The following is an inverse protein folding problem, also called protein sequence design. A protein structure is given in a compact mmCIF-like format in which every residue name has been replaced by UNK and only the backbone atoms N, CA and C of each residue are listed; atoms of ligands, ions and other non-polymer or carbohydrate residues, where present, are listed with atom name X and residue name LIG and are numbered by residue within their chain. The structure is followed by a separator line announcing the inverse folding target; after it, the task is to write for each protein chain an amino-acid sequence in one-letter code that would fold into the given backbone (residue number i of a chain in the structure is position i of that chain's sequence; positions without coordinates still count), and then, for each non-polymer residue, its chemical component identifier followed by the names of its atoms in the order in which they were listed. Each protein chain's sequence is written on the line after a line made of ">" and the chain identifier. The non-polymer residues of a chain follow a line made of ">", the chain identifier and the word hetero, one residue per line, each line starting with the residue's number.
data_IF_887101865102
#
_entry.id   IF_887101865102
#
_cell.length_a   1.000
_cell.length_b   1.000
_cell.length_c   1.000
_cell.angle_alpha   90.00
_cell.angle_beta   90.00
_cell.angle_gamma   90.00
#
_symmetry.space_group_name_H-M   'P 1'
#
loop_
_entity.id
_entity.type
_entity.pdbx_description
1 polymer ?
2 non-polymer ?
3 water ?
#
# COMPACT_ATOMS: atom_id res chain seq x y z
N UNK A 4 -14.29 -16.87 0.39
CA UNK A 4 -14.79 -15.65 1.08
C UNK A 4 -13.71 -14.62 1.51
N UNK A 5 -12.59 -15.08 2.07
CA UNK A 5 -11.56 -14.13 2.52
C UNK A 5 -10.73 -13.50 1.40
N UNK A 6 -10.35 -12.25 1.63
CA UNK A 6 -9.61 -11.45 0.66
C UNK A 6 -8.08 -11.37 0.80
N UNK A 7 -7.52 -11.90 1.90
CA UNK A 7 -6.08 -11.85 2.14
C UNK A 7 -5.39 -13.11 1.57
N UNK A 8 -4.10 -13.02 1.26
CA UNK A 8 -3.40 -14.19 0.74
C UNK A 8 -2.51 -14.83 1.75
N UNK A 9 -2.15 -14.10 2.80
CA UNK A 9 -1.30 -14.72 3.80
C UNK A 9 -1.92 -16.06 4.22
N UNK A 10 -1.10 -17.07 4.45
CA UNK A 10 -1.60 -18.35 4.90
C UNK A 10 -0.84 -18.64 6.17
N UNK A 11 -1.56 -19.04 7.21
CA UNK A 11 -0.99 -19.36 8.50
C UNK A 11 -1.21 -20.84 8.80
N UNK A 12 -0.27 -21.49 9.49
CA UNK A 12 -0.52 -22.91 9.76
C UNK A 12 -1.72 -23.08 10.70
N UNK A 13 -2.49 -24.14 10.48
CA UNK A 13 -3.63 -24.40 11.35
C UNK A 13 -3.09 -24.47 12.77
N UNK A 14 -1.85 -24.94 12.93
CA UNK A 14 -1.22 -25.01 14.26
C UNK A 14 -0.06 -24.04 14.27
N UNK A 15 0.04 -23.18 15.29
CA UNK A 15 1.15 -22.21 15.35
C UNK A 15 2.12 -22.46 16.51
N UNK A 16 3.42 -22.69 16.21
CA UNK A 16 4.49 -22.95 17.18
C UNK A 16 4.71 -21.84 18.19
N UNK A 17 5.23 -22.17 19.37
CA UNK A 17 5.42 -21.16 20.39
C UNK A 17 6.36 -20.10 19.88
N UNK A 18 6.06 -18.84 20.18
CA UNK A 18 6.93 -17.78 19.75
C UNK A 18 8.38 -18.14 20.15
N UNK A 19 8.53 -18.77 21.30
CA UNK A 19 9.86 -19.16 21.80
C UNK A 19 10.55 -20.10 20.80
N UNK A 20 9.75 -20.97 20.20
CA UNK A 20 10.25 -21.93 19.22
C UNK A 20 10.63 -21.20 17.92
N UNK A 21 9.75 -20.31 17.45
CA UNK A 21 10.02 -19.55 16.25
C UNK A 21 11.34 -18.84 16.43
N UNK A 22 11.50 -18.20 17.57
CA UNK A 22 12.72 -17.48 17.86
C UNK A 22 13.93 -18.40 17.79
N UNK A 23 13.79 -19.61 18.31
CA UNK A 23 14.87 -20.57 18.30
C UNK A 23 15.24 -20.93 16.88
N UNK A 24 14.23 -21.24 16.07
CA UNK A 24 14.48 -21.58 14.69
C UNK A 24 15.02 -20.37 13.91
N UNK A 25 14.44 -19.21 14.15
CA UNK A 25 14.94 -18.02 13.48
C UNK A 25 16.40 -17.72 13.85
N UNK A 26 16.72 -17.71 15.14
CA UNK A 26 18.10 -17.44 15.54
C UNK A 26 19.04 -18.46 14.85
N UNK A 27 18.58 -19.70 14.73
CA UNK A 27 19.36 -20.76 14.13
C UNK A 27 19.61 -20.51 12.64
N UNK A 28 18.60 -20.00 11.95
CA UNK A 28 18.70 -19.72 10.52
C UNK A 28 19.79 -18.73 10.11
N UNK A 29 20.34 -18.03 11.09
CA UNK A 29 21.41 -17.11 10.75
C UNK A 29 22.48 -17.17 11.81
N UNK A 30 22.63 -18.34 12.41
CA UNK A 30 23.68 -18.58 13.40
C UNK A 30 24.89 -19.08 12.60
N UNK A 31 26.08 -19.11 13.22
CA UNK A 31 27.25 -19.59 12.54
C UNK A 31 27.59 -18.84 11.27
N UNK A 32 28.06 -19.55 10.25
CA UNK A 32 28.39 -18.89 9.00
C UNK A 32 27.35 -19.35 8.01
N UNK A 33 26.86 -18.39 7.22
CA UNK A 33 25.84 -18.69 6.26
C UNK A 33 24.47 -18.48 6.87
N UNK A 34 23.45 -18.65 6.02
CA UNK A 34 22.09 -18.45 6.41
C UNK A 34 21.17 -19.50 5.85
N UNK A 35 20.03 -19.71 6.51
CA UNK A 35 19.04 -20.68 6.03
C UNK A 35 17.80 -19.87 5.68
N UNK A 36 17.76 -19.38 4.45
CA UNK A 36 16.65 -18.56 3.98
C UNK A 36 15.30 -19.34 3.91
N UNK A 37 15.35 -20.63 3.60
CA UNK A 37 14.11 -21.38 3.52
C UNK A 37 13.40 -21.40 4.87
N UNK A 38 14.18 -21.48 5.94
CA UNK A 38 13.59 -21.49 7.26
C UNK A 38 12.97 -20.12 7.65
N UNK A 39 13.67 -19.04 7.33
CA UNK A 39 13.17 -17.70 7.61
C UNK A 39 11.86 -17.41 6.86
N UNK A 40 11.83 -17.80 5.58
CA UNK A 40 10.65 -17.63 4.74
C UNK A 40 9.47 -18.41 5.28
N UNK A 41 9.76 -19.64 5.67
CA UNK A 41 8.75 -20.53 6.20
C UNK A 41 8.08 -20.09 7.48
N UNK A 42 8.85 -19.55 8.42
CA UNK A 42 8.30 -19.02 9.65
C UNK A 42 7.67 -17.62 9.41
N UNK A 43 8.48 -16.60 9.09
CA UNK A 43 7.93 -15.26 8.85
C UNK A 43 6.87 -15.08 7.75
N UNK A 44 7.00 -15.82 6.65
CA UNK A 44 6.02 -15.72 5.57
C UNK A 44 4.65 -16.30 5.92
N UNK A 45 4.55 -16.95 7.08
CA UNK A 45 3.29 -17.57 7.53
C UNK A 45 2.86 -17.21 8.94
N UNK A 46 3.10 -15.96 9.33
CA UNK A 46 2.76 -15.43 10.65
C UNK A 46 2.11 -14.07 10.44
N UNK A 47 1.02 -13.83 11.19
CA UNK A 47 0.30 -12.58 11.08
C UNK A 47 0.99 -11.48 11.86
N UNK A 48 0.46 -10.26 11.76
CA UNK A 48 1.09 -9.14 12.45
C UNK A 48 1.27 -9.41 13.93
N UNK A 49 0.22 -9.86 14.60
CA UNK A 49 0.37 -10.09 16.04
C UNK A 49 1.48 -11.07 16.30
N UNK A 50 1.47 -12.19 15.58
CA UNK A 50 2.52 -13.19 15.78
C UNK A 50 3.90 -12.61 15.51
N UNK A 51 4.01 -11.84 14.44
CA UNK A 51 5.30 -11.26 14.08
C UNK A 51 5.77 -10.29 15.12
N UNK A 52 4.84 -9.51 15.64
CA UNK A 52 5.23 -8.58 16.68
C UNK A 52 5.68 -9.36 17.93
N UNK A 53 4.95 -10.42 18.28
CA UNK A 53 5.36 -11.17 19.48
C UNK A 53 6.74 -11.74 19.25
N UNK A 54 6.94 -12.31 18.07
CA UNK A 54 8.23 -12.90 17.76
C UNK A 54 9.37 -11.93 17.95
N UNK A 55 9.23 -10.73 17.38
CA UNK A 55 10.29 -9.73 17.51
C UNK A 55 10.54 -9.36 18.98
N UNK A 56 9.46 -9.21 19.74
CA UNK A 56 9.55 -8.89 21.17
C UNK A 56 10.18 -10.06 21.98
N UNK A 57 9.71 -11.27 21.74
CA UNK A 57 10.29 -12.41 22.45
C UNK A 57 11.81 -12.55 22.10
N UNK A 58 12.16 -12.25 20.85
CA UNK A 58 13.53 -12.37 20.38
C UNK A 58 14.46 -11.46 21.12
N UNK A 59 14.14 -10.17 21.10
CA UNK A 59 14.96 -9.17 21.76
C UNK A 59 15.09 -9.45 23.25
N UNK A 60 14.05 -10.02 23.85
CA UNK A 60 14.07 -10.36 25.27
C UNK A 60 15.03 -11.52 25.47
N UNK A 61 14.80 -12.58 24.69
CA UNK A 61 15.63 -13.75 24.78
C UNK A 61 17.09 -13.51 24.43
N UNK A 62 17.33 -12.90 23.29
CA UNK A 62 18.70 -12.71 22.84
C UNK A 62 19.33 -11.33 23.00
N UNK A 63 18.58 -10.36 23.50
CA UNK A 63 19.11 -9.02 23.70
C UNK A 63 19.46 -8.28 22.43
N UNK A 64 18.99 -8.79 21.29
CA UNK A 64 19.29 -8.17 19.99
C UNK A 64 18.02 -8.02 19.17
N UNK A 65 17.98 -6.98 18.36
CA UNK A 65 16.81 -6.73 17.53
C UNK A 65 16.84 -7.69 16.32
N UNK A 66 15.80 -8.50 16.21
CA UNK A 66 15.67 -9.50 15.16
C UNK A 66 15.77 -8.95 13.72
N UNK A 67 15.07 -7.86 13.42
CA UNK A 67 15.10 -7.30 12.08
C UNK A 67 16.46 -6.76 11.77
N UNK A 68 17.13 -6.22 12.79
CA UNK A 68 18.45 -5.68 12.64
C UNK A 68 19.41 -6.79 12.34
N UNK A 69 19.28 -7.89 13.07
CA UNK A 69 20.15 -9.02 12.82
C UNK A 69 20.00 -9.40 11.33
N UNK A 70 18.77 -9.65 10.95
CA UNK A 70 18.47 -10.04 9.59
C UNK A 70 19.05 -9.11 8.53
N UNK A 71 19.03 -7.81 8.78
CA UNK A 71 19.56 -6.88 7.81
C UNK A 71 21.07 -7.02 7.68
N UNK A 72 21.73 -7.56 8.69
CA UNK A 72 23.17 -7.73 8.56
C UNK A 72 23.54 -9.04 7.86
N UNK A 73 22.59 -9.94 7.72
CA UNK A 73 22.88 -11.27 7.16
C UNK A 73 22.38 -11.62 5.75
N UNK A 74 21.26 -11.03 5.38
CA UNK A 74 20.60 -11.43 4.14
C UNK A 74 20.96 -10.75 2.84
N UNK A 75 20.61 -11.41 1.73
CA UNK A 75 20.86 -10.81 0.42
C UNK A 75 19.94 -9.59 0.19
N UNK A 76 20.41 -8.65 -0.61
CA UNK A 76 19.69 -7.38 -0.83
C UNK A 76 18.21 -7.36 -1.15
N UNK A 77 17.84 -7.79 -2.35
CA UNK A 77 16.44 -7.79 -2.74
C UNK A 77 15.62 -8.59 -1.72
N UNK A 78 16.12 -9.77 -1.32
CA UNK A 78 15.42 -10.60 -0.35
C UNK A 78 15.20 -9.92 1.02
N UNK A 79 16.26 -9.32 1.56
CA UNK A 79 16.23 -8.68 2.86
C UNK A 79 15.17 -7.56 2.89
N UNK A 80 15.11 -6.80 1.80
CA UNK A 80 14.18 -5.71 1.67
C UNK A 80 12.72 -6.22 1.67
N UNK A 81 12.48 -7.38 1.07
CA UNK A 81 11.14 -7.96 1.02
C UNK A 81 10.81 -8.48 2.44
N UNK A 82 11.75 -9.24 3.02
CA UNK A 82 11.61 -9.78 4.37
C UNK A 82 11.37 -8.66 5.38
N UNK A 83 12.16 -7.59 5.33
CA UNK A 83 11.95 -6.52 6.28
C UNK A 83 10.65 -5.73 6.05
N UNK A 84 10.36 -5.36 4.82
CA UNK A 84 9.16 -4.57 4.59
C UNK A 84 7.94 -5.40 4.97
N UNK A 85 8.00 -6.71 4.72
CA UNK A 85 6.90 -7.60 5.10
C UNK A 85 6.76 -7.78 6.61
N UNK A 86 7.89 -8.02 7.26
CA UNK A 86 7.91 -8.36 8.69
C UNK A 86 7.30 -7.35 9.65
N UNK A 87 7.52 -6.09 9.32
CA UNK A 87 7.02 -4.95 10.10
C UNK A 87 5.51 -5.01 10.35
N UNK A 88 5.09 -4.45 11.49
CA UNK A 88 3.66 -4.40 11.74
C UNK A 88 3.12 -3.51 10.66
N UNK A 89 1.90 -3.78 10.12
CA UNK A 89 1.42 -2.90 9.07
C UNK A 89 1.50 -1.41 9.36
N UNK A 90 1.36 -0.99 10.61
CA UNK A 90 1.45 0.43 10.90
C UNK A 90 2.91 0.91 10.73
N UNK A 91 3.85 0.10 11.21
CA UNK A 91 5.29 0.45 11.07
C UNK A 91 5.71 0.49 9.61
N UNK A 92 5.22 -0.50 8.85
CA UNK A 92 5.49 -0.60 7.41
C UNK A 92 5.06 0.69 6.70
N UNK A 93 3.80 1.12 6.92
CA UNK A 93 3.29 2.34 6.31
C UNK A 93 4.17 3.56 6.68
N UNK A 94 4.34 3.74 7.99
CA UNK A 94 5.24 4.81 8.44
C UNK A 94 6.50 4.76 7.59
N UNK A 95 7.16 3.61 7.50
CA UNK A 95 8.44 3.56 6.76
C UNK A 95 8.32 3.92 5.30
N UNK A 96 7.27 3.43 4.62
CA UNK A 96 7.11 3.73 3.20
C UNK A 96 6.79 5.22 2.99
N UNK A 97 5.99 5.79 3.91
CA UNK A 97 5.65 7.23 3.76
C UNK A 97 6.92 8.06 3.99
N UNK A 98 7.75 7.63 4.90
CA UNK A 98 8.95 8.42 5.16
C UNK A 98 9.85 8.43 3.94
N UNK A 99 10.12 7.23 3.39
CA UNK A 99 10.95 7.10 2.19
C UNK A 99 10.42 7.96 1.09
N UNK A 100 9.10 7.98 0.98
CA UNK A 100 8.48 8.72 -0.09
C UNK A 100 8.63 10.24 0.03
N UNK A 101 8.91 10.72 1.24
CA UNK A 101 9.11 12.17 1.42
C UNK A 101 10.59 12.48 1.17
N UNK A 102 11.44 11.48 1.27
CA UNK A 102 12.87 11.69 1.10
C UNK A 102 13.28 11.87 -0.33
N UNK A 103 14.17 12.84 -0.57
CA UNK A 103 14.75 13.17 -1.88
C UNK A 103 13.93 12.74 -3.12
N UNK A 104 12.79 12.10 -2.89
CA UNK A 104 11.92 11.55 -3.93
C UNK A 104 10.84 12.50 -4.38
N UNK A 105 10.79 12.70 -5.69
CA UNK A 105 9.84 13.59 -6.39
C UNK A 105 8.52 13.68 -5.65
N UNK A 106 8.60 14.28 -4.47
CA UNK A 106 7.49 14.48 -3.55
C UNK A 106 6.26 15.01 -4.26
N UNK A 107 5.30 14.09 -4.39
CA UNK A 107 4.03 14.23 -5.08
C UNK A 107 3.78 12.75 -5.32
N UNK A 108 4.80 12.00 -4.91
CA UNK A 108 4.86 10.57 -5.02
C UNK A 108 3.51 9.95 -4.97
N UNK A 109 3.36 8.85 -5.68
CA UNK A 109 2.08 8.23 -5.63
C UNK A 109 1.98 7.36 -4.39
N UNK A 110 3.12 7.06 -3.78
CA UNK A 110 3.12 6.23 -2.58
C UNK A 110 2.37 6.94 -1.44
N UNK A 111 2.50 8.28 -1.35
CA UNK A 111 1.82 9.02 -0.26
C UNK A 111 0.32 8.96 -0.49
N UNK A 112 -0.05 9.14 -1.76
CA UNK A 112 -1.45 9.07 -2.14
C UNK A 112 -2.01 7.65 -1.79
N UNK A 113 -1.23 6.65 -2.17
CA UNK A 113 -1.63 5.25 -1.97
C UNK A 113 -1.88 4.91 -0.51
N UNK A 114 -0.93 5.28 0.33
CA UNK A 114 -1.10 5.03 1.75
C UNK A 114 -2.30 5.82 2.29
N UNK A 115 -2.47 7.11 1.89
CA UNK A 115 -3.61 7.86 2.44
C UNK A 115 -4.96 7.34 1.92
N UNK A 116 -4.97 6.90 0.68
CA UNK A 116 -6.25 6.52 0.06
C UNK A 116 -6.73 5.09 0.11
N UNK A 117 -5.87 4.16 0.53
CA UNK A 117 -6.33 2.76 0.55
C UNK A 117 -6.29 2.15 1.89
N UNK A 118 -6.20 2.99 2.93
CA UNK A 118 -6.16 2.48 4.33
C UNK A 118 -7.42 2.90 5.08
N UNK A 119 -7.81 2.14 6.10
CA UNK A 119 -8.95 2.62 6.85
C UNK A 119 -8.47 3.91 7.61
N UNK A 120 -9.44 4.67 8.11
CA UNK A 120 -9.15 5.88 8.86
C UNK A 120 -8.23 5.46 10.04
N UNK A 121 -8.58 4.34 10.64
CA UNK A 121 -7.81 3.81 11.74
C UNK A 121 -6.46 3.26 11.33
N UNK A 122 -6.32 2.70 10.12
CA UNK A 122 -4.99 2.23 9.70
C UNK A 122 -4.12 3.47 9.47
N UNK A 123 -4.73 4.52 8.91
CA UNK A 123 -3.98 5.71 8.65
C UNK A 123 -3.51 6.30 10.02
N UNK A 124 -4.43 6.38 10.96
CA UNK A 124 -4.06 6.91 12.25
C UNK A 124 -2.93 6.10 12.83
N UNK A 125 -3.07 4.77 12.82
CA UNK A 125 -2.01 3.97 13.41
C UNK A 125 -0.62 4.14 12.78
N UNK A 126 -0.60 4.33 11.46
CA UNK A 126 0.62 4.57 10.75
C UNK A 126 1.18 5.91 11.26
N UNK A 127 0.28 6.84 11.51
CA UNK A 127 0.70 8.18 11.95
C UNK A 127 1.37 8.13 13.30
N UNK A 128 0.85 7.25 14.15
CA UNK A 128 1.39 7.09 15.46
C UNK A 128 2.73 6.40 15.38
N UNK A 129 2.84 5.44 14.46
CA UNK A 129 4.14 4.72 14.28
C UNK A 129 5.12 5.76 13.70
N UNK A 130 4.61 6.64 12.85
CA UNK A 130 5.47 7.65 12.29
C UNK A 130 6.01 8.50 13.47
N UNK A 131 5.10 8.90 14.37
CA UNK A 131 5.48 9.67 15.58
C UNK A 131 6.61 8.98 16.32
N UNK A 132 6.36 7.77 16.77
CA UNK A 132 7.35 6.97 17.52
C UNK A 132 8.74 6.80 16.87
N UNK A 133 8.76 6.57 15.56
CA UNK A 133 10.02 6.39 14.86
C UNK A 133 10.75 7.65 14.40
N UNK A 134 10.04 8.65 13.93
CA UNK A 134 10.73 9.80 13.39
C UNK A 134 10.60 11.07 14.20
N UNK A 135 9.90 10.97 15.33
CA UNK A 135 9.69 12.09 16.24
C UNK A 135 9.22 13.31 15.49
N UNK A 136 8.35 13.07 14.52
CA UNK A 136 7.71 14.15 13.77
C UNK A 136 6.41 13.59 13.18
N UNK A 137 5.62 14.45 12.55
CA UNK A 137 4.37 13.97 11.99
C UNK A 137 4.46 13.74 10.49
N UNK A 138 3.77 12.68 10.03
CA UNK A 138 3.79 12.42 8.62
C UNK A 138 3.39 13.72 7.94
N UNK A 139 2.32 14.38 8.39
CA UNK A 139 1.87 15.64 7.73
C UNK A 139 2.94 16.71 7.61
N UNK A 140 3.81 16.83 8.64
CA UNK A 140 4.80 17.90 8.49
C UNK A 140 5.80 17.52 7.44
N UNK A 141 6.16 16.24 7.36
CA UNK A 141 7.13 15.85 6.35
C UNK A 141 6.54 16.05 4.95
N UNK A 142 5.27 15.71 4.78
CA UNK A 142 4.58 15.86 3.50
C UNK A 142 4.45 17.32 3.12
N UNK A 143 4.08 18.17 4.10
CA UNK A 143 3.95 19.57 3.80
C UNK A 143 5.32 20.13 3.51
N UNK A 144 6.30 19.64 4.24
CA UNK A 144 7.65 20.12 4.05
C UNK A 144 8.21 19.73 2.68
N UNK A 145 8.06 18.45 2.34
CA UNK A 145 8.65 17.99 1.10
C UNK A 145 7.92 18.10 -0.24
N UNK A 146 6.62 18.35 -0.24
CA UNK A 146 5.91 18.46 -1.52
C UNK A 146 5.57 19.92 -1.78
N UNK A 147 5.26 20.24 -3.04
CA UNK A 147 4.90 21.61 -3.42
C UNK A 147 3.78 21.66 -4.45
N UNK A 148 3.40 22.88 -4.79
CA UNK A 148 2.38 23.12 -5.78
C UNK A 148 1.08 22.37 -5.61
N UNK A 149 0.57 21.85 -6.72
CA UNK A 149 -0.68 21.13 -6.66
C UNK A 149 -0.55 19.90 -5.81
N UNK A 150 0.61 19.27 -5.89
CA UNK A 150 0.85 18.04 -5.15
C UNK A 150 0.73 18.25 -3.65
N UNK A 151 1.32 19.34 -3.17
CA UNK A 151 1.29 19.72 -1.78
C UNK A 151 -0.17 19.88 -1.37
N UNK A 152 -0.86 20.69 -2.14
CA UNK A 152 -2.24 21.00 -1.86
C UNK A 152 -3.18 19.82 -1.83
N UNK A 153 -2.81 18.72 -2.48
CA UNK A 153 -3.71 17.57 -2.46
C UNK A 153 -3.32 16.59 -1.38
N UNK A 154 -2.03 16.28 -1.34
CA UNK A 154 -1.48 15.26 -0.45
C UNK A 154 -1.50 15.57 1.04
N UNK A 155 -1.42 16.87 1.37
CA UNK A 155 -1.42 17.30 2.78
C UNK A 155 -2.74 16.90 3.40
N UNK A 156 -3.86 17.32 2.81
CA UNK A 156 -5.06 16.86 3.51
C UNK A 156 -5.26 15.32 3.30
N UNK A 157 -4.78 14.74 2.19
CA UNK A 157 -4.98 13.29 2.05
C UNK A 157 -4.36 12.56 3.26
N UNK A 158 -3.08 12.82 3.54
CA UNK A 158 -2.43 12.11 4.63
C UNK A 158 -2.99 12.45 6.02
N UNK A 159 -3.79 13.50 6.09
CA UNK A 159 -4.30 13.98 7.36
C UNK A 159 -5.75 13.63 7.69
N UNK A 160 -6.49 13.15 6.72
CA UNK A 160 -7.89 12.83 6.97
C UNK A 160 -8.09 11.76 8.02
N UNK A 161 -9.24 11.81 8.68
CA UNK A 161 -9.61 10.74 9.58
C UNK A 161 -11.07 10.59 9.15
N UNK A 162 -11.23 9.93 8.00
CA UNK A 162 -12.57 9.76 7.39
C UNK A 162 -13.66 9.04 8.09
N UNK A 163 -14.85 9.59 7.87
CA UNK A 163 -16.10 9.00 8.31
C UNK A 163 -16.25 7.70 7.49
N UNK A 164 -16.62 6.62 8.13
CA UNK A 164 -16.68 5.38 7.40
C UNK A 164 -18.03 4.67 7.38
N UNK A 165 -19.09 5.43 7.59
CA UNK A 165 -20.40 4.81 7.54
C UNK A 165 -20.94 4.81 6.10
N UNK A 166 -22.01 4.05 5.93
CA UNK A 166 -22.61 3.95 4.62
C UNK A 166 -23.49 5.12 4.21
N UNK A 167 -23.85 5.98 5.16
CA UNK A 167 -24.75 7.10 4.82
C UNK A 167 -24.31 7.88 3.61
N UNK A 168 -25.26 8.16 2.70
CA UNK A 168 -24.94 9.00 1.57
C UNK A 168 -25.93 10.17 1.54
N UNK A 169 -25.49 11.28 0.95
CA UNK A 169 -26.28 12.50 0.81
C UNK A 169 -26.38 12.70 -0.68
N UNK A 170 -27.44 12.15 -1.26
CA UNK A 170 -27.64 12.20 -2.69
C UNK A 170 -27.66 13.59 -3.27
N UNK A 171 -28.32 14.50 -2.55
CA UNK A 171 -28.40 15.87 -3.04
C UNK A 171 -27.01 16.46 -3.23
N UNK A 172 -26.23 16.41 -2.15
CA UNK A 172 -24.87 16.92 -2.13
C UNK A 172 -24.01 16.27 -3.22
N UNK A 173 -24.13 14.96 -3.38
CA UNK A 173 -23.35 14.25 -4.41
C UNK A 173 -23.59 14.84 -5.80
N UNK A 174 -24.87 15.09 -6.09
CA UNK A 174 -25.26 15.63 -7.37
C UNK A 174 -24.64 17.02 -7.54
N UNK A 175 -24.84 17.87 -6.56
CA UNK A 175 -24.24 19.20 -6.67
C UNK A 175 -22.71 19.11 -6.77
N UNK A 176 -22.10 18.23 -5.98
CA UNK A 176 -20.66 18.20 -6.06
C UNK A 176 -20.18 17.54 -7.32
N UNK A 177 -21.00 16.66 -7.89
CA UNK A 177 -20.58 16.05 -9.14
C UNK A 177 -20.48 17.19 -10.15
N UNK A 178 -21.52 18.02 -10.20
CA UNK A 178 -21.53 19.15 -11.13
C UNK A 178 -20.32 20.02 -10.85
N UNK A 179 -20.05 20.26 -9.57
CA UNK A 179 -18.94 21.09 -9.14
C UNK A 179 -17.60 20.57 -9.65
N UNK A 180 -17.33 19.29 -9.43
CA UNK A 180 -16.06 18.76 -9.89
C UNK A 180 -15.98 18.98 -11.40
N UNK A 181 -17.11 18.79 -12.07
CA UNK A 181 -17.17 18.94 -13.52
C UNK A 181 -16.75 20.31 -14.00
N UNK A 182 -17.36 21.35 -13.45
CA UNK A 182 -17.01 22.71 -13.82
C UNK A 182 -15.51 22.91 -13.64
N UNK A 183 -15.05 22.75 -12.41
CA UNK A 183 -13.64 22.95 -12.08
C UNK A 183 -12.72 22.25 -13.08
N UNK A 184 -12.97 20.96 -13.27
CA UNK A 184 -12.17 20.17 -14.18
C UNK A 184 -12.25 20.73 -15.59
N UNK A 185 -13.47 21.08 -15.97
CA UNK A 185 -13.70 21.63 -17.29
C UNK A 185 -12.90 22.92 -17.49
N UNK A 186 -12.80 23.73 -16.45
CA UNK A 186 -12.07 24.99 -16.53
C UNK A 186 -10.58 24.81 -16.28
N UNK A 187 -10.17 23.55 -16.15
CA UNK A 187 -8.78 23.22 -15.90
C UNK A 187 -8.31 23.63 -14.51
N UNK A 188 -9.22 24.05 -13.65
CA UNK A 188 -8.85 24.42 -12.27
C UNK A 188 -8.73 23.07 -11.54
N UNK A 189 -7.74 22.28 -11.93
CA UNK A 189 -7.59 20.97 -11.38
C UNK A 189 -7.39 20.82 -9.88
N UNK A 190 -6.63 21.72 -9.30
CA UNK A 190 -6.40 21.62 -7.87
C UNK A 190 -7.23 22.61 -7.10
N UNK A 191 -8.47 22.80 -7.51
CA UNK A 191 -9.39 23.72 -6.86
C UNK A 191 -9.75 23.19 -5.48
N UNK A 192 -10.03 24.13 -4.58
CA UNK A 192 -10.42 23.78 -3.24
C UNK A 192 -11.49 22.72 -3.19
N UNK A 193 -12.47 22.83 -4.09
CA UNK A 193 -13.61 21.91 -4.13
C UNK A 193 -13.27 20.49 -4.67
N UNK A 194 -12.25 20.41 -5.53
CA UNK A 194 -11.80 19.14 -6.06
C UNK A 194 -11.15 18.45 -4.90
N UNK A 195 -10.10 19.09 -4.38
CA UNK A 195 -9.32 18.65 -3.24
C UNK A 195 -10.23 18.28 -2.12
N UNK A 196 -11.22 19.11 -1.91
CA UNK A 196 -12.18 18.88 -0.84
C UNK A 196 -12.95 17.58 -0.95
N UNK A 197 -13.57 17.34 -2.12
CA UNK A 197 -14.38 16.15 -2.28
C UNK A 197 -13.46 14.93 -2.09
N UNK A 198 -12.32 14.95 -2.77
CA UNK A 198 -11.38 13.83 -2.70
C UNK A 198 -10.70 13.53 -1.35
N UNK A 199 -10.21 14.58 -0.66
CA UNK A 199 -9.51 14.40 0.60
C UNK A 199 -10.28 14.50 1.91
N UNK A 200 -11.58 14.74 1.83
CA UNK A 200 -12.36 15.00 3.02
C UNK A 200 -13.69 14.18 3.23
N UNK A 201 -14.40 13.89 2.14
CA UNK A 201 -15.70 13.17 2.19
C UNK A 201 -15.58 11.64 2.35
N UNK A 202 -16.56 10.98 2.96
CA UNK A 202 -16.50 9.53 3.12
C UNK A 202 -16.39 8.87 1.71
N UNK A 203 -15.98 7.61 1.70
CA UNK A 203 -15.78 6.85 0.47
C UNK A 203 -17.15 6.55 -0.16
N UNK A 204 -18.12 6.18 0.67
CA UNK A 204 -19.45 5.93 0.16
C UNK A 204 -19.95 7.24 -0.41
N UNK A 205 -19.73 8.37 0.27
CA UNK A 205 -20.18 9.68 -0.29
C UNK A 205 -19.45 9.99 -1.58
N UNK A 206 -18.17 9.66 -1.62
CA UNK A 206 -17.42 9.93 -2.83
C UNK A 206 -17.90 9.04 -4.01
N UNK A 207 -18.15 7.78 -3.72
CA UNK A 207 -18.57 6.92 -4.82
C UNK A 207 -19.92 7.46 -5.34
N UNK A 208 -20.82 7.84 -4.42
CA UNK A 208 -22.11 8.40 -4.84
C UNK A 208 -21.88 9.62 -5.68
N UNK A 209 -20.95 10.45 -5.28
CA UNK A 209 -20.70 11.65 -6.07
C UNK A 209 -20.22 11.27 -7.45
N UNK A 210 -19.32 10.29 -7.55
CA UNK A 210 -18.80 9.97 -8.86
C UNK A 210 -19.80 9.21 -9.76
N UNK A 211 -20.72 8.45 -9.16
CA UNK A 211 -21.76 7.75 -9.90
C UNK A 211 -22.68 8.78 -10.51
N UNK A 212 -22.87 9.91 -9.81
CA UNK A 212 -23.70 11.01 -10.33
C UNK A 212 -22.95 11.71 -11.43
N UNK A 213 -21.65 11.78 -11.31
CA UNK A 213 -20.86 12.43 -12.34
C UNK A 213 -21.11 11.73 -13.71
N UNK A 214 -21.05 10.40 -13.69
CA UNK A 214 -21.22 9.62 -14.90
C UNK A 214 -22.66 9.74 -15.40
N UNK A 215 -23.62 9.67 -14.48
CA UNK A 215 -25.00 9.82 -14.88
C UNK A 215 -25.14 11.10 -15.64
N UNK A 216 -24.90 12.19 -14.95
CA UNK A 216 -25.01 13.53 -15.51
C UNK A 216 -24.16 13.79 -16.74
N UNK A 217 -22.98 13.18 -16.82
CA UNK A 217 -22.10 13.42 -17.98
C UNK A 217 -21.73 12.24 -18.87
N UNK A 218 -22.21 11.04 -18.54
CA UNK A 218 -21.93 9.89 -19.39
C UNK A 218 -20.67 9.12 -19.13
N UNK A 219 -19.57 9.84 -18.89
CA UNK A 219 -18.30 9.18 -18.62
C UNK A 219 -17.92 9.36 -17.16
N UNK A 220 -17.05 8.50 -16.67
CA UNK A 220 -16.61 8.65 -15.30
C UNK A 220 -15.53 9.74 -15.32
N UNK A 221 -15.46 10.45 -14.22
CA UNK A 221 -14.55 11.58 -14.07
C UNK A 221 -13.15 11.47 -14.64
N UNK A 222 -12.60 10.27 -14.66
CA UNK A 222 -11.23 10.05 -15.12
C UNK A 222 -10.96 10.29 -16.59
N UNK A 223 -11.96 10.14 -17.43
CA UNK A 223 -11.74 10.36 -18.86
C UNK A 223 -11.55 11.86 -19.07
N UNK A 224 -12.25 12.66 -18.27
CA UNK A 224 -12.15 14.11 -18.34
C UNK A 224 -10.95 14.60 -17.59
N UNK A 225 -10.02 13.71 -17.24
CA UNK A 225 -8.83 14.08 -16.49
C UNK A 225 -7.59 13.68 -17.22
N UNK A 226 -7.58 13.88 -18.53
CA UNK A 226 -6.43 13.49 -19.31
C UNK A 226 -5.96 14.55 -20.29
N UNK A 227 -6.60 15.73 -20.23
CA UNK A 227 -6.29 16.87 -21.10
C UNK A 227 -4.84 16.85 -21.51
N UNK A 228 -3.97 16.54 -20.57
CA UNK A 228 -2.56 16.44 -20.90
C UNK A 228 -2.00 15.16 -20.33
N UNK A 229 -1.91 14.13 -21.17
CA UNK A 229 -1.39 12.81 -20.80
C UNK A 229 -0.04 12.85 -20.07
N UNK A 230 0.68 13.95 -20.23
CA UNK A 230 1.98 14.08 -19.60
C UNK A 230 1.94 14.72 -18.20
N UNK A 231 0.93 15.55 -17.95
CA UNK A 231 0.78 16.26 -16.67
C UNK A 231 0.77 15.34 -15.45
N UNK A 232 1.87 15.35 -14.68
CA UNK A 232 2.02 14.54 -13.46
C UNK A 232 0.89 14.68 -12.43
N UNK A 233 0.27 15.85 -12.36
CA UNK A 233 -0.76 16.05 -11.36
C UNK A 233 -2.06 15.35 -11.74
N UNK A 234 -2.50 15.50 -12.98
CA UNK A 234 -3.74 14.85 -13.42
C UNK A 234 -3.59 13.35 -13.13
N UNK A 235 -2.42 12.84 -13.43
CA UNK A 235 -2.09 11.44 -13.19
C UNK A 235 -2.34 11.08 -11.73
N UNK A 236 -1.92 11.96 -10.82
CA UNK A 236 -2.12 11.69 -9.42
C UNK A 236 -3.64 11.75 -9.12
N UNK A 237 -4.32 12.74 -9.68
CA UNK A 237 -5.73 12.77 -9.42
C UNK A 237 -6.47 11.50 -9.95
N UNK A 238 -6.06 10.98 -11.10
CA UNK A 238 -6.75 9.78 -11.60
C UNK A 238 -6.48 8.59 -10.64
N UNK A 239 -5.25 8.49 -10.15
CA UNK A 239 -4.91 7.41 -9.21
C UNK A 239 -5.62 7.58 -7.85
N UNK A 240 -5.93 8.81 -7.46
CA UNK A 240 -6.62 9.09 -6.18
C UNK A 240 -8.05 8.53 -6.30
N UNK A 241 -8.74 8.92 -7.37
CA UNK A 241 -10.09 8.42 -7.64
C UNK A 241 -10.11 6.87 -7.55
N UNK A 242 -9.25 6.22 -8.33
CA UNK A 242 -9.21 4.75 -8.31
C UNK A 242 -9.00 4.20 -6.93
N UNK A 243 -8.01 4.74 -6.23
CA UNK A 243 -7.72 4.29 -4.88
C UNK A 243 -8.88 4.42 -3.98
N UNK A 244 -9.55 5.57 -4.06
CA UNK A 244 -10.71 5.82 -3.22
C UNK A 244 -11.94 4.92 -3.51
N UNK A 245 -12.30 4.77 -4.77
CA UNK A 245 -13.49 3.99 -5.10
C UNK A 245 -13.26 2.66 -5.82
N UNK A 246 -12.07 2.47 -6.41
CA UNK A 246 -11.74 1.21 -7.11
C UNK A 246 -10.33 0.71 -6.71
N UNK A 247 -10.09 0.57 -5.40
CA UNK A 247 -8.77 0.12 -4.94
C UNK A 247 -8.18 -1.09 -5.68
N UNK A 248 -8.97 -2.12 -5.93
CA UNK A 248 -8.42 -3.32 -6.59
C UNK A 248 -7.99 -3.09 -8.05
N UNK A 249 -8.54 -2.08 -8.69
CA UNK A 249 -8.11 -1.82 -10.04
C UNK A 249 -6.83 -0.99 -10.01
N UNK A 250 -6.68 -0.21 -8.94
CA UNK A 250 -5.49 0.62 -8.80
C UNK A 250 -4.31 -0.31 -8.63
N UNK A 251 -4.45 -1.22 -7.66
CA UNK A 251 -3.41 -2.14 -7.38
C UNK A 251 -3.09 -3.09 -8.55
N UNK A 252 -4.12 -3.56 -9.28
CA UNK A 252 -3.87 -4.42 -10.43
C UNK A 252 -3.03 -3.67 -11.44
N UNK A 253 -3.41 -2.45 -11.77
CA UNK A 253 -2.60 -1.72 -12.75
C UNK A 253 -1.15 -1.42 -12.24
N UNK A 254 -0.98 -1.19 -10.94
CA UNK A 254 0.37 -0.90 -10.46
C UNK A 254 1.17 -2.20 -10.73
N UNK A 255 0.55 -3.34 -10.44
CA UNK A 255 1.26 -4.60 -10.66
C UNK A 255 1.53 -4.83 -12.13
N UNK A 256 0.53 -4.56 -12.95
CA UNK A 256 0.67 -4.74 -14.39
C UNK A 256 1.77 -3.88 -14.97
N UNK A 257 1.86 -2.61 -14.57
CA UNK A 257 2.91 -1.75 -15.10
C UNK A 257 4.25 -2.15 -14.54
N UNK A 258 4.26 -2.71 -13.35
CA UNK A 258 5.54 -3.13 -12.79
C UNK A 258 6.08 -4.32 -13.58
N UNK A 259 5.28 -5.38 -13.68
CA UNK A 259 5.68 -6.59 -14.39
C UNK A 259 6.05 -6.23 -15.82
N UNK A 260 5.19 -5.45 -16.47
CA UNK A 260 5.45 -4.93 -17.83
C UNK A 260 6.79 -4.23 -17.92
N UNK A 261 7.55 -4.23 -16.82
CA UNK A 261 8.86 -3.57 -16.78
C UNK A 261 8.78 -2.21 -17.47
N UNK A 262 7.60 -1.58 -17.42
CA UNK A 262 7.41 -0.28 -18.04
C UNK A 262 7.10 0.82 -17.00
N UNK A 263 7.03 0.40 -15.74
CA UNK A 263 6.75 1.34 -14.69
C UNK A 263 8.02 2.01 -14.24
N UNK A 264 7.87 3.03 -13.42
CA UNK A 264 9.00 3.77 -12.89
C UNK A 264 9.02 3.63 -11.36
N UNK A 265 8.07 2.86 -10.86
CA UNK A 265 7.88 2.55 -9.44
C UNK A 265 8.76 1.29 -9.17
N UNK A 266 10.04 1.49 -8.81
CA UNK A 266 10.95 0.35 -8.59
C UNK A 266 10.48 -0.75 -7.60
N UNK A 267 10.19 -0.38 -6.37
CA UNK A 267 9.72 -1.37 -5.41
C UNK A 267 8.20 -1.50 -5.45
N UNK A 268 7.62 -1.22 -6.62
CA UNK A 268 6.16 -1.32 -6.72
C UNK A 268 5.69 -2.74 -6.42
N UNK A 269 6.45 -3.73 -6.91
CA UNK A 269 6.10 -5.16 -6.71
C UNK A 269 6.19 -5.55 -5.24
N UNK A 270 7.33 -5.24 -4.63
CA UNK A 270 7.53 -5.53 -3.23
C UNK A 270 6.45 -4.83 -2.37
N UNK A 271 6.21 -3.55 -2.67
CA UNK A 271 5.28 -2.75 -1.92
C UNK A 271 3.82 -3.27 -1.96
N UNK A 272 3.31 -3.50 -3.18
CA UNK A 272 1.93 -4.00 -3.25
C UNK A 272 1.77 -5.33 -2.51
N UNK A 273 2.65 -6.29 -2.73
CA UNK A 273 2.49 -7.57 -2.07
C UNK A 273 2.58 -7.47 -0.54
N UNK A 274 3.64 -6.85 -0.02
CA UNK A 274 3.83 -6.68 1.40
C UNK A 274 2.69 -5.92 2.03
N UNK A 275 2.17 -4.91 1.38
CA UNK A 275 1.09 -4.13 2.01
C UNK A 275 -0.33 -4.65 1.85
N UNK A 276 -0.57 -5.54 0.86
CA UNK A 276 -1.94 -6.02 0.63
C UNK A 276 -2.21 -7.51 0.90
N UNK A 277 -1.17 -8.28 1.15
CA UNK A 277 -1.30 -9.70 1.38
C UNK A 277 -2.11 -10.03 2.65
N UNK A 278 -2.21 -9.04 3.52
CA UNK A 278 -2.95 -9.23 4.76
C UNK A 278 -4.25 -8.53 4.55
N UNK A 279 -4.41 -7.87 3.42
CA UNK A 279 -5.62 -7.12 3.20
C UNK A 279 -6.57 -7.63 2.09
N UNK A 280 -6.31 -7.24 0.83
CA UNK A 280 -7.17 -7.60 -0.30
C UNK A 280 -6.39 -8.14 -1.54
N UNK A 281 -5.20 -8.68 -1.29
CA UNK A 281 -4.37 -9.18 -2.40
C UNK A 281 -5.14 -10.26 -3.21
N UNK A 282 -5.85 -11.17 -2.55
CA UNK A 282 -6.65 -12.19 -3.30
C UNK A 282 -7.61 -11.52 -4.32
N UNK A 283 -8.23 -10.42 -3.91
CA UNK A 283 -9.17 -9.66 -4.72
C UNK A 283 -8.36 -9.01 -5.78
N UNK A 284 -7.20 -8.54 -5.36
CA UNK A 284 -6.36 -7.90 -6.35
C UNK A 284 -5.93 -8.90 -7.41
N UNK A 285 -5.52 -10.09 -6.94
CA UNK A 285 -5.05 -11.15 -7.83
C UNK A 285 -6.19 -11.55 -8.79
N UNK A 286 -7.43 -11.58 -8.26
CA UNK A 286 -8.59 -11.94 -9.10
C UNK A 286 -8.69 -10.89 -10.20
N UNK A 287 -8.52 -9.63 -9.83
CA UNK A 287 -8.63 -8.61 -10.81
C UNK A 287 -7.47 -8.67 -11.79
N UNK A 288 -6.29 -9.09 -11.33
CA UNK A 288 -5.17 -9.19 -12.27
C UNK A 288 -5.54 -10.27 -13.32
N UNK A 289 -5.98 -11.41 -12.84
CA UNK A 289 -6.44 -12.55 -13.64
C UNK A 289 -7.39 -12.04 -14.73
N UNK A 290 -8.44 -11.36 -14.29
CA UNK A 290 -9.45 -10.83 -15.21
C UNK A 290 -8.95 -9.85 -16.27
N UNK A 291 -8.02 -8.99 -15.88
CA UNK A 291 -7.50 -7.95 -16.80
C UNK A 291 -6.31 -8.43 -17.63
N UNK A 292 -5.69 -9.55 -17.24
CA UNK A 292 -4.54 -9.99 -17.99
C UNK A 292 -4.61 -11.43 -18.52
N UNK A 293 -5.60 -12.19 -18.07
CA UNK A 293 -5.81 -13.57 -18.56
C UNK A 293 -4.70 -14.51 -18.11
N UNK A 294 -3.93 -14.04 -17.14
CA UNK A 294 -2.82 -14.78 -16.54
C UNK A 294 -2.91 -14.51 -15.05
N UNK A 295 -2.76 -15.55 -14.22
CA UNK A 295 -2.79 -15.52 -12.76
C UNK A 295 -1.58 -14.75 -12.23
N UNK A 296 -1.81 -13.96 -11.19
CA UNK A 296 -0.76 -13.13 -10.59
C UNK A 296 0.52 -13.88 -10.32
N UNK A 297 0.42 -14.98 -9.58
CA UNK A 297 1.56 -15.80 -9.23
C UNK A 297 2.37 -16.30 -10.44
N UNK A 298 1.78 -16.24 -11.62
CA UNK A 298 2.48 -16.69 -12.80
C UNK A 298 3.16 -15.51 -13.50
N UNK A 299 2.44 -14.41 -13.63
CA UNK A 299 2.95 -13.21 -14.28
C UNK A 299 4.15 -12.54 -13.54
N UNK A 300 4.02 -12.33 -12.22
CA UNK A 300 5.07 -11.65 -11.41
C UNK A 300 6.48 -12.21 -11.35
N UNK A 301 6.67 -13.47 -11.77
CA UNK A 301 8.00 -14.04 -11.69
C UNK A 301 8.78 -13.93 -12.98
N UNK A 302 8.36 -13.05 -13.89
CA UNK A 302 9.09 -12.91 -15.15
C UNK A 302 10.53 -12.41 -14.93
N UNK A 303 10.68 -11.44 -14.03
CA UNK A 303 11.98 -10.88 -13.71
C UNK A 303 12.41 -11.20 -12.28
N UNK A 304 11.89 -12.28 -11.70
CA UNK A 304 12.29 -12.61 -10.34
C UNK A 304 12.96 -13.97 -10.26
N UNK A 305 13.56 -14.27 -9.11
CA UNK A 305 14.19 -15.56 -8.89
C UNK A 305 14.72 -15.73 -7.46
N UNK A 306 15.10 -16.95 -7.11
CA UNK A 306 15.62 -17.20 -5.77
C UNK A 306 14.72 -17.05 -4.55
N UNK A 307 15.37 -16.62 -3.47
CA UNK A 307 14.73 -16.42 -2.19
C UNK A 307 13.72 -15.28 -2.23
N UNK A 308 13.97 -14.27 -3.07
CA UNK A 308 13.04 -13.16 -3.18
C UNK A 308 11.76 -13.72 -3.80
N UNK A 309 11.88 -14.38 -4.95
CA UNK A 309 10.72 -14.97 -5.59
C UNK A 309 10.01 -15.94 -4.63
N UNK A 310 10.76 -16.78 -3.97
CA UNK A 310 10.15 -17.72 -3.07
C UNK A 310 9.22 -17.04 -2.04
N UNK A 311 9.73 -16.03 -1.32
CA UNK A 311 8.92 -15.31 -0.32
C UNK A 311 7.77 -14.56 -0.95
N UNK A 312 8.02 -13.90 -2.08
CA UNK A 312 6.98 -13.16 -2.77
C UNK A 312 5.75 -14.07 -3.09
N UNK A 313 6.03 -15.26 -3.65
CA UNK A 313 4.96 -16.23 -3.98
C UNK A 313 4.27 -16.68 -2.71
N UNK A 314 5.04 -16.96 -1.64
CA UNK A 314 4.45 -17.32 -0.37
C UNK A 314 3.49 -16.22 0.20
N UNK A 315 3.83 -14.94 -0.01
CA UNK A 315 3.00 -13.86 0.51
C UNK A 315 1.75 -13.78 -0.36
N UNK A 316 1.92 -14.16 -1.60
CA UNK A 316 0.82 -14.15 -2.56
C UNK A 316 -0.09 -15.39 -2.53
N UNK A 317 0.05 -16.23 -1.52
CA UNK A 317 -0.83 -17.36 -1.42
C UNK A 317 -0.33 -18.69 -1.95
N UNK A 318 0.94 -18.81 -2.31
CA UNK A 318 1.44 -20.07 -2.83
C UNK A 318 1.60 -21.13 -1.75
N UNK A 319 1.18 -22.37 -2.01
CA UNK A 319 1.30 -23.38 -0.93
C UNK A 319 2.14 -24.66 -0.95
N UNK A 320 1.65 -25.73 -1.54
CA UNK A 320 2.40 -27.00 -1.50
C UNK A 320 3.09 -27.50 -2.75
N UNK A 321 2.31 -27.95 -3.74
CA UNK A 321 2.84 -28.49 -5.00
C UNK A 321 3.46 -29.88 -4.79
X LIG B 1 -4.54 5.94 -15.72
X LIG B 1 -5.44 6.76 -16.56
X LIG B 1 -3.13 6.18 -16.14
X LIG B 1 -4.86 4.51 -15.92
X LIG B 1 -4.72 6.27 -14.29
X LIG C 1 -6.49 0.24 -18.04
X LIG C 1 -6.69 0.13 -19.49
X LIG C 1 -5.05 0.19 -17.76
X LIG C 1 -7.05 1.53 -17.58
X LIG C 1 -7.20 -0.86 -17.37
X LIG D 1 20.99 -25.67 7.40
X LIG D 1 21.40 -25.53 5.98
X LIG D 1 19.88 -26.65 7.52
X LIG D 1 22.14 -26.17 8.21
X LIG D 1 20.53 -24.37 7.93
#
# INVERSE_FOLDING_TARGET
>A
MAHHHHATLTVPTTVPSVSEDCEQLRKAFSGWGTNEGLIIDILGHRNAEQRNLIRKTYAETYGEDLLKALDKELSNDFERLVLLWALDPAERDALLANEATKRWTSSNQVLMEIACTRSANQLLHARQAYHARYKKSLEEDVAHHTTGDFHKLLLPLVSSYRYEGEEVNMTLAKTEAKLLHEKISNKAYSDDDVIRVLATRSKAQINATLNHYKNEYGNDINKDLKADPKDEFLALLRSTVKCLVYPEKYFEKVLRLAINRRGTDEGALTRVVCTRAEVDLKVIADEYQRRNSVPLTRAIVKDTHGDYEKLLLVLAGHVEN
>B hetero
1 SO4 S O1 O2 O3 O4
>C hetero
1 SO4 S O1 O2 O3 O4
>D hetero
1 SO4 S O1 O2 O3 O4
#
